data_IF_344419954320
#
_entry.id   IF_344419954320
#
_cell.length_a   1.000
_cell.length_b   1.000
_cell.length_c   1.000
_cell.angle_alpha   90.00
_cell.angle_beta   90.00
_cell.angle_gamma   90.00
#
_symmetry.space_group_name_H-M   'P 1'
#
loop_
_entity.id
_entity.type
_entity.pdbx_description
1 polymer ?
#
# COMPACT_ATOMS: atom_id res chain seq x y z
N UNK A 1 11.23 -55.35 -20.53
CA UNK A 1 10.82 -54.38 -19.08
C UNK A 1 10.89 -55.22 -18.14
N UNK A 2 11.90 -55.01 -17.24
CA UNK A 2 11.65 -55.79 -15.79
C UNK A 2 11.28 -55.03 -15.22
N UNK A 3 10.31 -55.05 -14.03
CA UNK A 3 9.28 -54.70 -13.33
C UNK A 3 10.30 -55.12 -12.07
N UNK A 4 10.77 -54.01 -11.14
CA UNK A 4 11.46 -54.35 -9.60
C UNK A 4 10.49 -54.41 -8.78
N UNK A 5 9.93 -55.75 -8.65
CA UNK A 5 9.01 -56.26 -7.98
C UNK A 5 9.22 -55.83 -6.40
N UNK A 6 9.16 -54.63 -5.26
CA UNK A 6 9.03 -54.67 -4.04
C UNK A 6 8.91 -55.89 -3.30
N UNK A 7 10.30 -56.61 -2.32
CA UNK A 7 10.23 -57.42 -1.92
C UNK A 7 8.72 -57.49 -0.90
N UNK A 8 7.67 -58.20 -0.52
CA UNK A 8 6.61 -58.76 0.21
C UNK A 8 7.05 -58.12 1.77
N UNK A 9 8.40 -58.39 2.52
CA UNK A 9 9.02 -57.90 3.94
C UNK A 9 8.98 -56.67 3.66
N UNK A 10 8.85 -55.46 2.51
CA UNK A 10 8.67 -54.22 2.58
C UNK A 10 6.94 -53.46 2.74
N UNK A 11 6.72 -54.42 1.99
CA UNK A 11 4.96 -53.90 1.30
C UNK A 11 4.41 -54.01 3.04
N UNK A 12 4.15 -54.91 2.81
CA UNK A 12 3.84 -55.32 4.72
C UNK A 12 3.29 -54.60 5.95
N UNK A 13 4.46 -54.06 6.22
CA UNK A 13 5.22 -52.84 6.91
C UNK A 13 4.55 -51.60 6.96
N UNK A 14 4.95 -51.19 4.94
CA UNK A 14 4.18 -49.96 5.22
C UNK A 14 3.10 -49.30 5.11
N UNK A 15 2.17 -50.52 4.24
CA UNK A 15 1.38 -50.74 4.34
C UNK A 15 0.33 -50.56 5.53
N UNK A 16 0.68 -50.73 6.75
CA UNK A 16 0.19 -51.37 8.35
C UNK A 16 0.60 -49.58 8.79
N UNK A 17 1.93 -49.33 8.56
CA UNK A 17 2.22 -48.05 8.70
C UNK A 17 1.28 -46.93 8.05
N UNK A 18 0.99 -46.81 6.90
CA UNK A 18 0.04 -45.97 6.50
C UNK A 18 -1.31 -46.24 7.07
N UNK A 19 -1.67 -47.40 7.40
CA UNK A 19 -3.36 -47.35 8.14
C UNK A 19 -2.99 -46.85 9.54
N UNK A 20 -2.01 -47.30 10.01
CA UNK A 20 -1.89 -46.43 11.40
C UNK A 20 -2.10 -44.56 11.53
N UNK A 21 -1.22 -44.39 10.60
CA UNK A 21 -1.07 -42.91 10.32
C UNK A 21 -2.66 -42.38 10.37
N UNK A 22 -3.52 -43.14 9.24
CA UNK A 22 -4.34 -42.21 8.96
C UNK A 22 -5.49 -42.74 10.19
N UNK A 23 -5.45 -43.65 10.91
CA UNK A 23 -5.71 -44.03 12.05
C UNK A 23 -5.80 -42.97 13.59
N UNK A 24 -4.63 -42.77 13.54
CA UNK A 24 -4.12 -41.98 14.51
C UNK A 24 -4.60 -40.34 14.46
N UNK A 25 -4.35 -39.99 12.65
CA UNK A 25 -5.11 -38.76 12.28
C UNK A 25 -6.78 -38.34 12.48
N UNK A 26 -7.32 -39.74 12.30
CA UNK A 26 -8.71 -39.37 12.57
C UNK A 26 -9.08 -39.77 14.16
N UNK A 27 -8.73 -40.06 14.67
CA UNK A 27 -8.86 -39.96 16.27
C UNK A 27 -8.32 -38.62 16.88
N UNK A 28 -7.17 -38.38 16.41
CA UNK A 28 -6.88 -36.44 16.58
C UNK A 28 -8.16 -35.66 16.28
N UNK A 29 -8.58 -35.80 15.11
CA UNK A 29 -9.39 -34.94 14.71
C UNK A 29 -10.65 -35.41 15.21
N UNK A 30 -10.83 -36.26 15.58
CA UNK A 30 -12.04 -36.41 16.80
C UNK A 30 -12.25 -35.90 18.13
N UNK A 31 -11.17 -36.09 18.66
CA UNK A 31 -10.74 -35.81 20.16
C UNK A 31 -11.08 -34.26 20.42
N UNK A 32 -10.24 -33.52 19.20
CA UNK A 32 -9.89 -31.96 19.26
C UNK A 32 -11.04 -31.26 18.54
N UNK A 33 -11.92 -30.56 19.90
CA UNK A 33 -12.75 -29.65 19.78
C UNK A 33 -12.48 -28.96 18.78
N UNK A 34 -12.60 -28.38 17.77
CA UNK A 34 -12.13 -27.26 16.26
C UNK A 34 -13.40 -26.06 16.76
N UNK A 35 -13.08 -25.36 18.22
CA UNK A 35 -13.64 -24.46 18.45
C UNK A 35 -13.68 -23.82 16.79
N UNK A 36 -15.47 -23.22 16.42
CA UNK A 36 -15.23 -22.74 15.16
C UNK A 36 -15.21 -21.15 15.86
N UNK A 37 -14.20 -20.99 14.53
CA UNK A 37 -13.34 -19.81 14.72
C UNK A 37 -14.17 -18.26 14.98
N UNK A 38 -13.63 -18.11 16.26
CA UNK A 38 -14.59 -16.62 16.51
C UNK A 38 -14.43 -16.19 15.13
N UNK A 39 -15.31 -15.26 14.68
CA UNK A 39 -15.49 -13.85 13.82
C UNK A 39 -14.70 -13.11 14.31
N UNK A 40 -13.49 -12.88 13.14
CA UNK A 40 -12.46 -11.72 13.31
C UNK A 40 -13.38 -10.27 13.53
N UNK A 41 -13.10 -9.59 14.68
CA UNK A 41 -13.57 -8.35 14.87
C UNK A 41 -12.75 -7.74 14.74
N UNK A 42 -11.47 -7.61 13.89
CA UNK A 42 -10.97 -6.09 13.30
C UNK A 42 -11.96 -5.81 12.35
N UNK A 43 -12.19 -4.96 13.00
CA UNK A 43 -12.83 -3.42 12.25
C UNK A 43 -11.68 -3.22 11.15
N UNK A 44 -12.47 -3.52 9.65
CA UNK A 44 -11.54 -2.48 8.94
C UNK A 44 -11.25 -1.57 9.06
N UNK A 45 -10.01 -1.65 9.14
CA UNK A 45 -8.95 -0.58 9.04
C UNK A 45 -8.97 0.41 7.75
N UNK A 46 -10.10 1.49 8.57
CA UNK A 46 -10.18 2.74 7.42
C UNK A 46 -8.97 3.43 7.56
N UNK A 47 -7.79 3.62 5.94
CA UNK A 47 -6.97 4.41 6.22
C UNK A 47 -7.29 5.48 6.53
N UNK A 48 -5.66 5.88 7.76
CA UNK A 48 -6.14 7.56 7.68
C UNK A 48 -5.49 7.88 6.79
N UNK A 49 -6.54 8.72 5.93
CA UNK A 49 -5.92 9.23 4.65
C UNK A 49 -5.91 10.80 5.26
N UNK A 50 -4.70 11.08 5.39
CA UNK A 50 -4.16 12.76 5.98
C UNK A 50 -4.65 13.49 4.40
N UNK A 51 -4.94 14.46 4.36
CA UNK A 51 -5.53 15.53 3.20
C UNK A 51 -4.39 17.08 3.59
N UNK A 52 -3.86 17.17 2.95
CA UNK A 52 -3.10 18.61 3.29
C UNK A 52 -3.18 19.21 1.38
N UNK A 53 -3.31 20.66 2.23
CA UNK A 53 -3.34 21.83 0.79
C UNK A 53 -1.78 22.52 0.65
N UNK A 54 -1.68 22.67 -0.44
CA UNK A 54 0.28 22.83 -0.82
C UNK A 54 -0.24 24.05 -2.05
N UNK A 55 0.22 25.17 -2.08
CA UNK A 55 0.51 25.83 -2.67
C UNK A 55 1.93 25.52 -3.89
N UNK A 56 1.73 25.69 -5.00
CA UNK A 56 3.23 25.01 -6.42
C UNK A 56 3.09 25.79 -7.13
N UNK A 57 4.18 26.32 -6.91
CA UNK A 57 4.59 27.41 -8.18
C UNK A 57 4.57 26.92 -9.49
N UNK A 58 3.98 28.25 -10.24
CA UNK A 58 3.59 27.93 -11.78
C UNK A 58 4.38 28.64 -12.94
N UNK A 59 3.99 29.81 -12.74
CA UNK A 59 5.02 30.83 -13.46
C UNK A 59 5.29 31.86 -13.20
N UNK A 60 6.29 32.69 -13.49
CA UNK A 60 6.56 34.14 -13.39
C UNK A 60 6.18 34.88 -14.86
N UNK A 61 5.88 35.76 -15.05
CA UNK A 61 5.43 37.04 -15.51
C UNK A 61 6.05 38.26 -14.94
N UNK A 62 7.00 38.93 -15.12
CA UNK A 62 7.90 39.94 -15.30
C UNK A 62 7.74 41.01 -16.48
N UNK A 63 7.94 41.93 -15.97
CA UNK A 63 7.60 43.36 -17.20
C UNK A 63 8.98 43.96 -16.17
N UNK A 64 9.73 44.51 -17.23
CA UNK A 64 11.31 44.58 -16.96
C UNK A 64 11.45 46.27 -17.14
N UNK A 65 10.02 46.98 -17.86
CA UNK A 65 9.88 48.14 -17.82
C UNK A 65 9.03 49.07 -17.03
N UNK A 66 8.32 47.77 -16.51
CA UNK A 66 7.50 48.50 -14.96
C UNK A 66 7.86 48.14 -13.86
N UNK A 67 9.51 47.73 -13.94
CA UNK A 67 9.43 46.53 -12.82
C UNK A 67 8.70 46.07 -11.61
N UNK A 68 8.11 45.82 -12.62
CA UNK A 68 7.02 44.37 -11.91
C UNK A 68 6.45 43.45 -12.13
N UNK A 69 6.65 41.76 -10.89
CA UNK A 69 6.59 40.79 -11.13
C UNK A 69 5.74 40.28 -10.63
N UNK A 70 4.54 39.13 -11.34
CA UNK A 70 3.83 38.27 -11.34
C UNK A 70 3.90 37.34 -10.95
N UNK A 71 3.59 35.93 -9.52
CA UNK A 71 3.52 35.06 -9.47
C UNK A 71 2.64 34.19 -9.90
N UNK A 72 2.83 33.12 -9.94
CA UNK A 72 1.07 31.92 -9.78
C UNK A 72 1.23 31.16 -9.17
N UNK A 73 0.84 31.29 -8.51
CA UNK A 73 0.76 29.47 -7.68
C UNK A 73 -0.87 28.81 -7.84
N UNK A 74 -0.67 27.48 -7.85
CA UNK A 74 -1.57 26.51 -8.03
C UNK A 74 -1.77 25.71 -6.68
N UNK A 75 -3.37 25.27 -6.08
CA UNK A 75 -3.09 24.93 -4.85
C UNK A 75 -3.74 23.11 -5.20
N UNK A 76 -2.87 22.45 -4.81
CA UNK A 76 -3.24 20.96 -4.45
C UNK A 76 -3.89 20.38 -3.93
N UNK A 77 -4.63 19.64 -3.80
CA UNK A 77 -5.04 18.83 -2.88
C UNK A 77 -4.17 17.33 -2.92
N UNK A 78 -3.23 17.01 -1.59
CA UNK A 78 -2.65 16.21 -1.36
C UNK A 78 -3.26 14.76 -0.72
N UNK A 79 -2.98 13.56 -0.84
CA UNK A 79 -3.98 12.99 -0.21
C UNK A 79 -2.71 11.53 0.03
N UNK A 80 -2.61 11.37 1.22
CA UNK A 80 -1.06 10.63 1.60
C UNK A 80 -1.78 9.59 2.21
N UNK A 81 -1.11 8.12 1.56
CA UNK A 81 -1.58 6.94 2.21
C UNK A 81 -0.35 6.68 3.16
N UNK A 82 -0.24 6.61 4.74
CA UNK A 82 1.08 6.26 5.05
C UNK A 82 1.47 5.14 4.85
N UNK A 83 0.59 4.00 4.85
CA UNK A 83 1.05 2.00 4.45
C UNK A 83 1.49 2.55 2.96
N UNK A 84 1.40 3.07 1.93
CA UNK A 84 1.20 2.45 0.58
C UNK A 84 2.40 3.47 0.15
N UNK A 85 2.65 4.98 0.52
CA UNK A 85 3.56 5.98 0.04
C UNK A 85 3.07 6.17 -0.83
N UNK A 86 2.01 6.09 -1.59
CA UNK A 86 0.65 6.47 -1.96
C UNK A 86 0.48 8.30 -2.30
N UNK A 87 0.68 9.06 -3.03
CA UNK A 87 0.31 10.79 -3.40
C UNK A 87 -0.64 10.58 -4.14
N UNK A 88 -2.05 10.86 -4.30
CA UNK A 88 -2.58 11.32 -4.95
C UNK A 88 -2.90 12.83 -4.86
N UNK A 89 -2.41 13.45 -6.08
CA UNK A 89 -2.47 14.90 -6.43
C UNK A 89 -3.86 15.52 -6.73
N UNK A 90 -4.73 16.40 -6.42
CA UNK A 90 -6.07 16.29 -7.12
C UNK A 90 -5.23 18.16 -7.17
N UNK A 91 -5.98 18.53 -8.44
CA UNK A 91 -5.81 20.30 -8.47
C UNK A 91 -7.38 20.65 -8.37
N UNK A 92 -7.08 21.62 -7.14
CA UNK A 92 -8.63 22.19 -6.27
C UNK A 92 -9.19 23.01 -7.45
N UNK A 93 -8.42 23.34 -8.82
CA UNK A 93 -9.03 24.84 -9.02
C UNK A 93 -8.73 26.20 -8.78
N UNK A 94 -7.97 26.20 -7.28
CA UNK A 94 -7.49 27.30 -6.76
C UNK A 94 -6.38 27.70 -7.52
N UNK A 95 -6.58 29.21 -7.74
CA UNK A 95 -5.16 29.85 -7.96
C UNK A 95 -5.20 31.18 -7.32
N UNK A 96 -3.64 31.29 -6.93
CA UNK A 96 -3.00 32.58 -6.09
C UNK A 96 -2.50 33.11 -7.21
N UNK A 97 -2.05 34.35 -7.29
CA UNK A 97 -1.13 35.95 -8.66
C UNK A 97 -1.15 37.02 -7.54
N UNK A 98 0.44 36.61 -6.74
CA UNK A 98 1.20 37.07 -6.37
C UNK A 98 1.87 38.70 -7.09
N UNK A 99 1.47 39.85 -7.25
CA UNK A 99 1.94 41.08 -7.86
C UNK A 99 2.73 41.82 -7.06
N UNK A 100 4.10 41.91 -7.31
CA UNK A 100 4.96 42.85 -6.14
C UNK A 100 5.82 43.76 -7.22
N UNK A 101 6.24 44.84 -6.89
CA UNK A 101 7.43 45.74 -7.64
C UNK A 101 8.69 45.40 -7.16
N UNK A 102 9.80 45.36 -8.48
CA UNK A 102 10.93 44.85 -8.09
C UNK A 102 11.99 45.82 -8.22
N UNK A 103 12.61 46.48 -7.48
CA UNK A 103 13.69 46.98 -7.20
C UNK A 103 14.57 46.64 -7.88
N UNK A 104 14.96 46.86 -9.51
CA UNK A 104 16.70 47.00 -9.86
C UNK A 104 17.71 47.19 -8.82
N UNK A 105 17.76 45.99 -8.11
CA UNK A 105 19.43 46.11 -7.43
C UNK A 105 19.90 45.81 -8.61
N UNK A 106 21.27 47.12 -8.72
CA UNK A 106 22.36 47.75 -9.58
C UNK A 106 23.46 46.52 -8.69
N UNK A 107 23.60 45.32 -8.88
CA UNK A 107 24.79 44.90 -7.89
C UNK A 107 25.79 45.79 -8.40
N UNK A 108 26.64 46.52 -7.26
CA UNK A 108 27.47 46.79 -7.82
C UNK A 108 28.35 46.41 -6.71
#
# INVERSE_FOLDING_TARGET
>A
MKIRTMPYSILLPTITGINLMIIALLTVHNLIPIYESVPSFASESKPHLTTEYQLEYVDTKANATNNWKVEHYKEYRYQLNPEKGFMERTSTGNEVYLKYWTTHESDN
#
